data_IF_008052616506
#
_entry.id   IF_008052616506
#
_cell.length_a   1.000
_cell.length_b   1.000
_cell.length_c   1.000
_cell.angle_alpha   90.00
_cell.angle_beta   90.00
_cell.angle_gamma   90.00
#
_symmetry.space_group_name_H-M   'P 1'
#
loop_
_entity.id
_entity.type
_entity.pdbx_description
1 polymer ?
#
# COMPACT_ATOMS: atom_id res chain seq x y z
N UNK A 1 13.78 8.10 -10.09
CA UNK A 1 14.60 7.36 -10.43
C UNK A 1 14.48 5.57 -11.36
N UNK A 2 13.12 5.12 -10.26
CA UNK A 2 12.56 3.58 -11.15
C UNK A 2 12.47 3.77 -12.61
N UNK A 3 11.60 5.31 -12.97
CA UNK A 3 11.47 5.19 -14.58
C UNK A 3 12.74 4.99 -15.50
N UNK A 4 13.70 6.65 -14.94
CA UNK A 4 15.36 6.66 -15.11
C UNK A 4 16.04 5.37 -15.52
N UNK A 5 15.63 4.47 -14.36
CA UNK A 5 16.90 3.84 -14.85
C UNK A 5 16.25 2.56 -15.63
N UNK A 6 14.96 2.09 -15.54
CA UNK A 6 14.69 0.58 -16.28
C UNK A 6 13.29 1.35 -17.00
N UNK A 7 13.30 2.61 -17.16
CA UNK A 7 12.71 2.89 -18.79
C UNK A 7 11.19 2.48 -18.46
N UNK A 8 10.26 3.35 -19.18
CA UNK A 8 8.63 3.48 -18.80
C UNK A 8 8.26 2.07 -18.86
N UNK A 9 8.27 1.32 -17.85
CA UNK A 9 7.65 0.25 -17.63
C UNK A 9 7.28 -0.02 -16.81
N UNK A 10 5.91 -1.18 -16.74
CA UNK A 10 5.13 -1.38 -15.80
C UNK A 10 5.66 -1.72 -14.13
N UNK A 11 6.87 -2.46 -14.37
CA UNK A 11 8.03 -2.91 -13.62
C UNK A 11 8.55 -1.16 -13.00
N UNK A 12 9.13 -0.53 -14.16
CA UNK A 12 9.78 0.85 -13.21
C UNK A 12 8.86 1.29 -12.43
N UNK A 13 8.15 1.44 -12.58
CA UNK A 13 7.28 2.52 -11.54
C UNK A 13 6.59 2.20 -10.41
N UNK A 14 6.61 0.40 -10.56
CA UNK A 14 6.52 -0.12 -9.01
C UNK A 14 7.45 -0.88 -8.24
N UNK A 15 9.28 -0.48 -8.85
CA UNK A 15 9.83 -0.81 -8.60
C UNK A 15 10.22 -0.11 -6.95
N UNK A 16 10.01 1.31 -7.05
CA UNK A 16 10.32 2.07 -5.76
C UNK A 16 9.44 1.19 -4.65
N UNK A 17 8.42 0.68 -4.48
CA UNK A 17 7.15 0.40 -3.60
C UNK A 17 7.72 -0.96 -3.41
N UNK A 18 8.32 -1.92 -4.09
CA UNK A 18 8.85 -3.03 -4.16
C UNK A 18 9.91 -2.94 -3.13
N UNK A 19 11.08 -2.06 -3.59
CA UNK A 19 11.99 -1.90 -2.79
C UNK A 19 12.06 -1.52 -1.26
N UNK A 20 10.53 -0.63 -1.28
CA UNK A 20 10.38 -0.20 0.32
C UNK A 20 9.95 -1.96 1.49
N UNK A 21 9.21 -2.30 0.45
CA UNK A 21 8.53 -3.33 1.38
C UNK A 21 9.42 -4.68 1.68
N UNK A 22 10.39 -4.73 0.70
CA UNK A 22 11.55 -5.73 0.39
C UNK A 22 12.64 -5.18 1.84
N UNK A 23 12.68 -3.99 1.83
CA UNK A 23 13.71 -3.52 2.82
C UNK A 23 12.84 -2.98 4.47
N UNK A 24 11.49 -3.17 4.28
CA UNK A 24 10.66 -3.61 5.57
C UNK A 24 10.45 -4.80 6.05
N UNK A 25 10.79 -5.87 5.16
CA UNK A 25 10.79 -7.53 5.47
C UNK A 25 12.20 -7.69 5.98
N UNK A 26 13.17 -6.62 5.30
CA UNK A 26 14.62 -7.28 5.98
C UNK A 26 14.92 -6.57 7.57
N UNK A 27 14.03 -5.11 7.70
CA UNK A 27 14.06 -4.50 8.69
C UNK A 27 12.99 -5.16 10.07
N UNK A 28 12.48 -6.02 9.63
CA UNK A 28 11.43 -7.28 10.47
C UNK A 28 11.98 -8.11 10.76
N UNK A 29 12.96 -8.62 9.67
CA UNK A 29 13.86 -10.02 9.85
C UNK A 29 14.53 -9.95 10.91
N UNK A 30 15.55 -8.80 10.67
CA UNK A 30 16.65 -8.58 11.61
C UNK A 30 16.24 -8.16 12.97
N UNK A 31 15.18 -7.62 13.22
CA UNK A 31 14.91 -6.88 14.53
C UNK A 31 14.33 -8.16 15.07
N UNK A 32 13.50 -8.94 14.34
CA UNK A 32 12.74 -9.97 15.12
C UNK A 32 14.16 -11.09 15.40
N UNK A 33 15.05 -11.36 14.35
CA UNK A 33 16.51 -12.58 14.89
C UNK A 33 16.93 -11.55 16.17
N UNK A 34 17.30 -10.63 16.64
CA UNK A 34 17.54 -9.52 17.88
C UNK A 34 16.51 -10.00 19.09
N UNK A 35 15.34 -9.55 18.56
CA UNK A 35 14.18 -9.88 19.92
C UNK A 35 13.70 -11.31 20.47
N UNK A 36 13.67 -12.25 19.26
CA UNK A 36 13.47 -13.86 19.43
C UNK A 36 14.55 -14.96 19.14
N UNK A 37 14.29 -14.75 18.12
CA UNK A 37 15.29 -15.59 17.38
C UNK A 37 15.50 -15.94 15.94
N UNK A 38 16.47 -16.43 14.89
CA UNK A 38 16.27 -16.91 13.64
C UNK A 38 15.11 -17.38 12.88
N UNK A 39 14.61 -18.49 13.79
CA UNK A 39 13.44 -19.40 13.26
C UNK A 39 12.17 -17.83 13.12
N UNK A 40 12.05 -17.78 14.43
CA UNK A 40 10.86 -16.30 14.67
C UNK A 40 11.03 -15.84 13.43
N UNK A 41 12.12 -15.05 13.16
CA UNK A 41 12.40 -13.96 11.51
C UNK A 41 11.91 -14.57 11.09
N UNK A 42 12.15 -16.18 10.73
CA UNK A 42 11.99 -16.62 8.88
C UNK A 42 10.30 -16.48 9.02
N UNK A 43 9.57 -17.06 10.01
CA UNK A 43 8.16 -17.37 10.12
C UNK A 43 7.69 -15.48 9.92
N UNK A 44 8.21 -15.07 10.56
CA UNK A 44 7.39 -13.51 10.87
C UNK A 44 7.58 -12.95 9.24
N UNK A 45 8.77 -12.88 8.76
CA UNK A 45 8.48 -12.56 7.72
C UNK A 45 7.52 -13.21 6.53
N UNK A 46 7.82 -14.58 6.44
CA UNK A 46 6.69 -15.33 5.71
C UNK A 46 5.55 -14.95 5.78
N UNK A 47 5.00 -14.73 7.09
CA UNK A 47 3.60 -14.21 7.77
C UNK A 47 3.53 -12.98 7.33
N UNK A 48 4.53 -11.75 7.00
CA UNK A 48 3.89 -10.28 6.47
C UNK A 48 4.05 -10.67 4.61
N UNK A 49 4.61 -11.46 4.52
CA UNK A 49 4.95 -11.14 2.95
C UNK A 49 3.46 -12.43 2.76
N UNK A 50 2.97 -12.94 3.06
CA UNK A 50 2.10 -13.82 2.52
C UNK A 50 0.76 -13.42 2.77
N UNK A 51 0.81 -12.14 3.40
CA UNK A 51 -0.59 -11.39 3.87
C UNK A 51 -0.86 -10.61 2.41
N UNK A 52 -2.37 -10.55 2.47
CA UNK A 52 -2.77 -9.83 1.14
C UNK A 52 -2.46 -8.27 0.74
N UNK A 53 -2.41 -7.29 1.81
CA UNK A 53 -2.46 -6.56 1.52
C UNK A 53 -0.52 -6.01 1.60
N UNK A 54 0.37 -6.33 1.84
CA UNK A 54 1.92 -5.96 2.28
C UNK A 54 2.29 -6.83 0.78
N UNK A 55 1.37 -8.12 0.24
CA UNK A 55 1.82 -8.55 -1.26
C UNK A 55 1.44 -7.40 -2.22
N UNK A 56 0.21 -7.02 -1.70
CA UNK A 56 -0.04 -6.41 -2.74
C UNK A 56 0.04 -4.85 -3.29
N UNK A 57 0.69 -4.26 -1.64
CA UNK A 57 1.77 -3.14 -1.61
C UNK A 57 2.96 -3.34 -2.29
N UNK A 58 3.58 -3.97 -2.16
CA UNK A 58 4.65 -4.24 -3.24
C UNK A 58 4.94 -4.16 -4.94
N UNK A 59 3.86 -4.46 -4.86
CA UNK A 59 3.46 -4.27 -6.64
C UNK A 59 2.34 -3.30 -7.08
N UNK A 60 2.20 -2.14 -6.15
CA UNK A 60 1.09 -1.09 -6.45
C UNK A 60 2.15 0.51 -6.33
N UNK A 61 1.51 1.07 -7.04
CA UNK A 61 2.16 2.39 -7.01
C UNK A 61 1.60 3.22 -6.12
N UNK A 62 1.93 2.87 -4.46
CA UNK A 62 1.60 3.44 -3.53
C UNK A 62 2.51 4.24 -2.77
N UNK A 63 2.54 5.32 -1.83
CA UNK A 63 3.26 5.93 -0.74
C UNK A 63 3.19 4.98 0.32
N UNK A 64 2.12 4.25 0.54
CA UNK A 64 1.72 3.08 2.09
C UNK A 64 3.12 2.85 2.07
N UNK A 65 3.46 1.86 1.19
CA UNK A 65 4.82 1.33 1.54
C UNK A 65 5.63 1.53 2.29
N UNK A 66 6.52 2.98 1.51
CA UNK A 66 7.01 3.71 2.48
C UNK A 66 6.69 4.23 3.78
N UNK A 67 5.56 4.85 3.46
CA UNK A 67 4.97 4.89 5.17
C UNK A 67 5.19 4.03 6.17
N UNK A 68 4.66 2.78 5.77
CA UNK A 68 4.81 0.78 6.65
C UNK A 68 6.34 0.93 6.78
N UNK A 69 7.05 0.88 6.01
CA UNK A 69 8.57 0.78 6.42
C UNK A 69 8.84 1.97 7.16
N UNK A 70 8.64 3.29 6.92
CA UNK A 70 9.07 4.35 7.97
C UNK A 70 8.47 3.68 9.37
N UNK A 71 7.18 3.82 9.60
CA UNK A 71 6.57 3.21 10.87
C UNK A 71 6.87 1.93 11.98
N UNK A 72 7.41 0.94 11.04
CA UNK A 72 8.26 -0.15 10.95
C UNK A 72 9.50 0.14 11.80
N UNK A 73 9.90 1.03 10.61
CA UNK A 73 11.55 1.25 11.50
C UNK A 73 11.41 1.65 12.64
N UNK A 74 10.80 2.92 12.59
CA UNK A 74 10.91 3.34 13.80
C UNK A 74 10.72 2.61 15.23
N UNK A 75 9.10 1.55 14.93
CA UNK A 75 8.94 0.99 16.37
C UNK A 75 9.89 0.25 16.62
N UNK A 76 10.62 -0.43 15.76
CA UNK A 76 11.42 -1.59 15.54
C UNK A 76 12.62 -1.23 16.39
N UNK A 77 13.05 0.09 15.68
CA UNK A 77 14.58 1.12 16.03
C UNK A 77 14.76 1.52 17.88
N UNK A 78 13.30 1.74 18.05
CA UNK A 78 12.27 1.95 19.65
C UNK A 78 12.95 1.01 20.77
N UNK A 79 12.42 -0.28 19.97
CA UNK A 79 11.94 -1.56 21.03
C UNK A 79 13.59 -2.17 20.82
N UNK A 80 14.40 -1.85 20.15
CA UNK A 80 15.99 -2.96 19.67
C UNK A 80 16.36 -1.79 20.17
N UNK A 81 16.77 -0.49 20.57
CA UNK A 81 18.26 0.10 20.47
C UNK A 81 18.60 -0.18 22.25
N UNK A 82 17.88 -0.49 23.06
CA UNK A 82 18.26 -0.64 24.68
C UNK A 82 19.21 -1.93 24.38
N UNK A 83 19.18 -2.83 23.55
CA UNK A 83 19.54 -4.40 23.53
C UNK A 83 20.57 -4.51 22.19
N UNK A 84 20.59 -3.60 21.44
CA UNK A 84 21.22 -3.62 20.32
C UNK A 84 21.95 -2.16 19.87
N UNK A 85 22.37 -1.46 20.97
CA UNK A 85 22.85 0.12 20.39
C UNK A 85 24.22 0.81 18.72
N UNK A 86 23.43 -0.25 18.20
CA UNK A 86 24.44 -0.02 17.14
C UNK A 86 23.77 1.64 16.48
N UNK A 87 24.46 2.33 15.34
CA UNK A 87 24.09 3.75 15.36
C UNK A 87 23.03 3.09 14.32
N UNK A 88 22.47 2.03 13.62
CA UNK A 88 21.48 1.93 12.85
C UNK A 88 20.16 1.81 13.74
N UNK A 89 19.92 1.23 14.85
CA UNK A 89 18.72 1.20 15.77
C UNK A 89 18.67 2.49 16.63
N UNK A 90 20.26 2.95 16.80
CA UNK A 90 19.61 4.93 17.36
C UNK A 90 19.42 5.35 16.57
N UNK A 91 19.52 5.58 15.58
CA UNK A 91 19.13 6.80 14.50
C UNK A 91 17.63 6.08 14.29
N UNK A 92 17.35 5.05 14.09
CA UNK A 92 16.35 3.69 13.56
C UNK A 92 14.56 4.84 13.60
N UNK A 93 14.79 5.22 15.33
CA UNK A 93 13.76 6.50 15.31
C UNK A 93 13.49 7.30 14.52
N UNK A 94 14.35 7.90 14.30
CA UNK A 94 14.34 9.47 13.49
C UNK A 94 14.45 8.73 12.05
N UNK A 95 15.17 8.29 11.78
CA UNK A 95 14.80 7.88 10.09
C UNK A 95 14.08 7.49 9.50
N UNK A 96 13.20 6.70 10.02
CA UNK A 96 12.01 5.94 10.21
C UNK A 96 10.85 6.78 9.81
N UNK A 97 10.92 7.98 11.07
CA UNK A 97 10.33 9.29 11.36
C UNK A 97 10.03 9.92 9.87
N UNK A 98 11.39 10.36 9.54
CA UNK A 98 11.73 11.39 8.18
C UNK A 98 11.19 10.53 7.04
N UNK A 99 11.15 8.90 6.91
CA UNK A 99 10.87 8.42 5.85
C UNK A 99 9.02 8.72 5.99
N UNK A 100 8.61 8.34 6.81
CA UNK A 100 7.26 8.58 7.30
C UNK A 100 6.74 9.83 6.68
N UNK A 101 7.32 10.98 7.42
CA UNK A 101 6.95 12.16 6.97
C UNK A 101 6.86 13.28 6.10
N UNK A 102 7.72 12.52 5.23
CA UNK A 102 7.75 12.57 3.72
C UNK A 102 7.05 12.08 2.83
N UNK A 103 6.82 10.51 3.08
CA UNK A 103 5.43 9.88 2.46
C UNK A 103 3.94 10.05 2.50
N UNK A 104 4.22 10.28 3.91
CA UNK A 104 2.35 10.62 4.59
C UNK A 104 2.40 11.56 5.56
N UNK A 105 3.48 12.66 5.56
CA UNK A 105 3.02 13.87 6.46
C UNK A 105 3.17 13.42 7.67
N UNK A 106 2.32 14.14 8.72
CA UNK A 106 2.58 14.02 10.60
C UNK A 106 1.25 12.80 11.01
N UNK A 107 1.12 12.37 10.21
CA UNK A 107 -0.02 11.05 10.41
C UNK A 107 1.76 9.85 11.15
N UNK A 108 2.57 9.94 10.75
CA UNK A 108 4.06 9.35 11.38
C UNK A 108 4.08 9.36 12.76
N UNK A 109 3.83 10.75 13.18
CA UNK A 109 3.86 11.17 14.72
C UNK A 109 3.08 10.30 15.54
N UNK A 110 1.91 10.34 14.76
CA UNK A 110 0.37 9.99 15.81
C UNK A 110 0.22 8.47 15.91
N UNK A 111 0.89 7.64 15.12
CA UNK A 111 0.62 6.02 15.13
C UNK A 111 1.82 5.84 15.94
N UNK A 112 3.35 6.61 15.91
CA UNK A 112 3.92 6.16 16.63
C UNK A 112 3.93 6.45 18.22
N UNK A 113 3.08 7.75 18.31
CA UNK A 113 2.39 8.44 19.49
C UNK A 113 1.75 7.84 20.28
N UNK A 114 0.64 6.88 19.37
CA UNK A 114 -0.58 5.99 20.26
C UNK A 114 0.34 5.01 20.69
N UNK A 115 1.63 4.48 20.43
CA UNK A 115 1.76 3.16 20.81
C UNK A 115 2.61 3.68 22.13
N UNK A 116 3.59 4.63 22.15
CA UNK A 116 4.71 4.99 22.85
C UNK A 116 4.64 5.34 23.97
N UNK A 117 3.50 6.07 24.15
CA UNK A 117 3.28 6.84 25.05
C UNK A 117 2.32 5.97 25.67
N UNK A 118 1.11 5.02 25.37
CA UNK A 118 0.73 4.38 26.81
C UNK A 118 1.13 3.13 26.70
N UNK A 119 2.11 2.96 26.21
CA UNK A 119 3.46 1.52 26.49
C UNK A 119 4.11 2.01 27.84
N UNK A 120 5.14 2.99 27.42
CA UNK A 120 5.45 3.86 28.66
C UNK A 120 4.99 4.15 29.81
N UNK A 121 3.91 4.97 29.65
CA UNK A 121 2.93 5.51 30.77
C UNK A 121 2.85 4.19 31.19
N UNK A 122 2.45 2.80 31.11
CA UNK A 122 2.45 1.96 32.11
C UNK A 122 3.16 1.60 32.91
N UNK A 123 4.60 1.97 32.98
CA UNK A 123 5.59 1.38 33.44
C UNK A 123 6.76 2.51 33.31
N UNK A 124 7.06 2.68 34.73
CA UNK A 124 8.25 3.62 34.87
C UNK A 124 9.62 3.11 34.49
N UNK A 125 10.00 1.69 34.59
CA UNK A 125 11.08 0.96 33.95
C UNK A 125 11.35 0.97 32.52
N UNK A 126 10.58 1.23 31.94
CA UNK A 126 10.47 1.26 30.49
C UNK A 126 11.03 2.71 29.64
N UNK A 127 11.16 3.73 30.53
CA UNK A 127 11.32 4.74 30.43
C UNK A 127 13.16 5.00 29.94
N UNK A 128 13.66 3.32 30.47
CA UNK A 128 15.28 3.37 29.56
C UNK A 128 15.30 3.19 28.15
N UNK A 129 14.21 3.30 28.11
CA UNK A 129 14.35 2.75 26.13
C UNK A 129 14.47 4.35 25.49
N UNK A 130 13.95 5.29 26.36
CA UNK A 130 13.83 6.86 25.78
C UNK A 130 15.49 7.17 25.88
N UNK A 131 16.01 6.78 26.88
CA UNK A 131 17.14 7.23 27.59
C UNK A 131 18.74 6.66 26.35
N UNK A 132 18.69 5.47 25.75
CA UNK A 132 18.96 5.16 24.61
C UNK A 132 18.66 5.43 22.99
N UNK A 133 18.47 6.90 23.04
CA UNK A 133 17.91 7.38 21.56
C UNK A 133 18.53 8.35 21.80
N UNK A 134 19.47 9.16 20.72
CA UNK A 134 20.14 10.17 20.43
C UNK A 134 19.21 11.17 20.01
N UNK A 135 18.50 11.83 21.79
CA UNK A 135 17.40 12.78 20.64
C UNK A 135 17.86 14.06 20.16
N UNK A 136 18.79 14.66 20.72
CA UNK A 136 19.58 15.71 19.98
C UNK A 136 19.65 15.39 18.63
N UNK A 137 20.97 14.68 18.80
CA UNK A 137 21.37 14.95 16.73
C UNK A 137 20.63 13.61 15.58
N UNK A 138 19.79 12.72 16.71
CA UNK A 138 18.84 12.20 15.83
C UNK A 138 17.45 12.99 15.04
N UNK A 139 16.83 13.73 15.89
CA UNK A 139 16.22 15.23 15.99
C UNK A 139 16.30 15.94 14.42
N UNK A 140 17.93 16.21 14.68
CA UNK A 140 18.66 16.96 13.72
C UNK A 140 18.61 16.57 12.16
N UNK A 141 19.03 14.98 12.39
CA UNK A 141 19.01 14.13 11.15
C UNK A 141 17.75 13.96 10.77
N UNK A 142 16.48 13.96 11.57
CA UNK A 142 15.15 14.02 10.63
C UNK A 142 14.49 15.28 10.11
N UNK A 143 15.33 16.19 11.09
CA UNK A 143 15.03 17.41 10.33
C UNK A 143 15.35 17.37 8.93
N UNK A 144 17.02 17.70 9.18
CA UNK A 144 17.44 17.42 7.83
C UNK A 144 17.36 16.88 6.95
N UNK A 145 16.47 15.52 6.51
CA UNK A 145 16.24 14.46 5.80
C UNK A 145 14.67 15.27 5.32
N UNK A 146 14.08 16.10 6.16
CA UNK A 146 12.53 16.83 6.19
C UNK A 146 12.01 18.04 5.36
N UNK A 147 13.31 18.74 6.22
CA UNK A 147 12.13 20.05 6.61
C UNK A 147 12.87 20.85 4.98
N UNK A 148 14.27 20.60 4.76
CA UNK A 148 14.34 21.01 3.13
C UNK A 148 13.49 20.49 1.82
N UNK A 149 12.79 19.34 1.76
CA UNK A 149 12.01 19.55 1.16
C UNK A 149 10.42 20.29 1.37
N UNK A 150 10.20 20.36 2.12
CA UNK A 150 8.70 20.84 2.80
C UNK A 150 8.79 22.95 2.30
N UNK A 151 10.19 22.96 2.65
CA UNK A 151 10.79 24.72 2.39
C UNK A 151 10.39 24.22 1.08
N UNK A 152 11.52 23.93 -0.15
CA UNK A 152 11.14 23.92 -1.48
C UNK A 152 9.66 23.84 -2.06
N UNK A 153 8.82 23.11 -1.25
CA UNK A 153 7.36 22.86 -1.86
C UNK A 153 6.73 24.04 -1.79
N UNK A 154 6.71 24.94 -0.35
CA UNK A 154 5.98 25.82 0.16
C UNK A 154 6.68 26.88 -0.63
N UNK A 155 7.73 27.37 -1.25
CA UNK A 155 8.27 28.38 -1.52
C UNK A 155 8.03 28.58 -3.53
N UNK A 156 7.80 26.97 -3.67
CA UNK A 156 7.42 26.78 -5.36
C UNK A 156 6.21 26.64 -5.21
N UNK A 157 5.00 26.24 -4.60
CA UNK A 157 3.95 26.68 -4.72
C UNK A 157 2.90 27.42 -3.07
N UNK A 158 3.53 28.14 -3.17
CA UNK A 158 2.77 28.89 -1.55
C UNK A 158 1.32 28.83 -1.29
N UNK A 159 0.87 28.46 0.14
CA UNK A 159 0.04 27.74 0.56
C UNK A 159 -0.17 26.65 0.99
N UNK A 160 1.43 25.55 0.23
CA UNK A 160 0.90 24.35 0.00
C UNK A 160 1.18 23.78 1.85
N UNK A 161 1.84 24.32 1.92
CA UNK A 161 2.20 23.70 3.69
C UNK A 161 0.59 24.01 4.59
N UNK A 162 0.20 24.77 4.23
CA UNK A 162 -1.00 24.95 5.21
C UNK A 162 -2.33 23.47 4.61
N UNK A 163 -2.29 23.93 3.37
CA UNK A 163 -2.90 22.78 2.55
C UNK A 163 -2.72 21.01 2.75
N UNK A 164 -1.33 20.70 2.62
CA UNK A 164 -1.20 19.87 2.88
C UNK A 164 -1.49 19.05 4.59
N UNK A 165 -0.48 20.00 5.39
CA UNK A 165 -0.41 19.81 6.97
C UNK A 165 -2.05 20.31 7.72
N UNK A 166 -2.45 20.70 7.50
CA UNK A 166 -4.01 21.12 7.89
C UNK A 166 -5.15 20.69 6.98
N UNK A 167 -5.33 20.97 5.53
CA UNK A 167 -6.28 20.57 5.06
C UNK A 167 -6.14 18.61 4.70
N UNK A 168 -5.01 18.19 4.22
CA UNK A 168 -5.22 16.62 3.58
C UNK A 168 -5.03 15.83 4.78
N UNK A 169 -4.89 16.41 6.16
CA UNK A 169 -4.34 15.64 7.42
C UNK A 169 -5.45 16.16 8.44
N UNK A 170 -5.51 17.00 8.62
CA UNK A 170 -6.34 17.70 10.03
C UNK A 170 -8.17 17.65 9.36
N UNK A 171 -8.14 18.41 8.32
CA UNK A 171 -9.42 18.21 7.76
C UNK A 171 -10.34 17.08 7.44
N UNK A 172 -9.07 16.45 7.07
CA UNK A 172 -9.60 14.98 5.95
C UNK A 172 -9.89 14.24 7.28
N UNK A 173 -9.27 14.11 8.57
CA UNK A 173 -9.51 13.23 9.34
C UNK A 173 -10.81 13.74 10.47
N UNK A 174 -10.97 14.69 10.34
CA UNK A 174 -12.21 15.10 11.28
C UNK A 174 -13.61 15.31 10.26
N UNK A 175 -13.34 16.17 8.94
CA UNK A 175 -14.60 15.93 7.88
C UNK A 175 -14.43 15.10 6.96
N UNK A 176 -15.73 14.03 6.98
CA UNK A 176 -15.77 13.07 6.37
C UNK A 176 -16.00 13.56 4.61
N UNK A 177 -16.70 15.09 4.33
CA UNK A 177 -17.22 15.13 3.55
C UNK A 177 -16.21 16.03 3.25
N UNK A 178 -14.94 16.22 3.36
CA UNK A 178 -14.24 17.24 3.05
C UNK A 178 -13.67 17.34 1.29
N UNK A 179 -14.18 18.58 0.82
CA UNK A 179 -14.59 18.59 -0.56
C UNK A 179 -12.87 19.40 -0.91
N UNK A 180 -12.34 19.65 -0.39
CA UNK A 180 -10.59 20.38 -0.41
C UNK A 180 -9.72 19.36 -1.27
N UNK A 181 -10.26 18.05 -1.50
CA UNK A 181 -8.76 16.99 -1.95
C UNK A 181 -9.05 17.37 -3.86
N UNK A 182 -7.86 18.09 -4.06
CA UNK A 182 -7.25 18.33 -4.86
C UNK A 182 -6.78 16.81 -5.80
N UNK A 183 -6.16 15.61 -5.55
CA UNK A 183 -5.90 14.90 -6.27
C UNK A 183 -6.29 13.34 -5.60
N UNK A 184 -7.50 13.61 -4.85
CA UNK A 184 -8.44 12.23 -4.71
C UNK A 184 -9.68 12.12 -4.18
N UNK A 185 -10.54 11.36 -4.12
CA UNK A 185 -11.43 11.64 -3.96
C UNK A 185 -12.18 10.65 -2.47
N UNK A 186 -13.12 11.42 -2.10
CA UNK A 186 -13.40 11.03 -0.49
C UNK A 186 -14.13 9.50 -0.04
N UNK A 187 -13.43 9.04 0.50
CA UNK A 187 -14.37 7.42 0.71
C UNK A 187 -14.76 7.17 1.89
N UNK A 188 -16.05 7.65 1.89
CA UNK A 188 -16.93 7.68 3.37
C UNK A 188 -17.46 6.20 3.30
N UNK A 189 -17.04 5.94 4.55
CA UNK A 189 -17.08 4.45 5.45
C UNK A 189 -17.86 4.91 6.91
N UNK A 190 -18.77 3.72 7.13
CA UNK A 190 -19.34 3.69 8.66
C UNK A 190 -18.14 3.68 9.50
N UNK A 191 -17.81 4.30 10.53
CA UNK A 191 -16.90 4.04 11.42
C UNK A 191 -16.79 2.63 11.90
N UNK A 192 -15.67 2.11 12.26
CA UNK A 192 -15.10 1.29 12.45
C UNK A 192 -15.06 0.17 10.51
N UNK A 193 -15.05 0.27 9.71
CA UNK A 193 -15.52 -0.83 9.00
C UNK A 193 -13.86 -1.05 8.67
N UNK A 194 -12.90 -0.19 9.31
CA UNK A 194 -11.47 -0.50 9.21
C UNK A 194 -10.82 -1.52 9.72
N UNK A 195 -11.81 -2.01 10.73
CA UNK A 195 -11.43 -3.68 11.46
C UNK A 195 -11.81 -4.27 10.62
N UNK A 196 -12.63 -4.20 9.39
CA UNK A 196 -13.37 -5.54 8.33
C UNK A 196 -11.75 -5.70 7.22
N UNK A 197 -11.44 -4.11 6.96
CA UNK A 197 -10.17 -4.16 6.21
C UNK A 197 -9.05 -4.55 6.99
N UNK A 198 -8.68 -4.35 8.24
CA UNK A 198 -7.60 -4.75 8.53
C UNK A 198 -7.61 -6.56 8.26
N UNK A 199 -8.76 -7.02 8.47
CA UNK A 199 -8.57 -8.76 8.52
C UNK A 199 -8.76 -9.01 7.29
N UNK A 200 -9.33 -8.17 5.69
CA UNK A 200 -8.80 -8.82 4.54
C UNK A 200 -7.34 -8.18 4.12
N UNK A 201 -7.29 -6.92 4.65
CA UNK A 201 -5.03 -7.26 4.41
C UNK A 201 -4.69 -7.75 5.41
N UNK A 202 -4.62 -8.57 6.44
CA UNK A 202 -3.74 -9.34 6.67
C UNK A 202 -4.42 -10.97 6.91
N UNK A 203 -5.54 -10.72 5.43
CA UNK A 203 -5.92 -12.27 5.07
C UNK A 203 -4.18 -13.00 4.12
N UNK A 204 -4.03 -14.45 4.81
CA UNK A 204 -4.78 -15.42 5.62
C UNK A 204 -4.53 -14.98 7.08
N UNK A 205 -3.51 -14.71 7.38
CA UNK A 205 -3.13 -14.61 8.73
C UNK A 205 -4.10 -14.19 9.96
N UNK A 206 -4.76 -12.67 9.81
CA UNK A 206 -5.81 -12.29 10.49
C UNK A 206 -6.35 -13.39 10.95
N UNK A 207 -6.91 -14.24 9.80
CA UNK A 207 -7.94 -15.06 10.39
C UNK A 207 -7.39 -16.55 11.10
N UNK A 208 -5.87 -16.83 10.90
CA UNK A 208 -5.49 -17.86 11.88
C UNK A 208 -5.32 -16.75 13.20
N UNK A 209 -5.22 -15.68 13.07
CA UNK A 209 -4.92 -15.15 14.88
C UNK A 209 -6.04 -15.35 15.61
N UNK A 210 -7.79 -15.00 14.86
CA UNK A 210 -8.51 -15.45 15.50
C UNK A 210 -8.47 -16.75 15.90
N UNK A 211 -8.31 -18.08 15.29
CA UNK A 211 -8.52 -19.42 15.07
C UNK A 211 -7.89 -19.75 16.33
N UNK A 212 -6.22 -18.70 16.43
CA UNK A 212 -5.01 -19.22 17.73
C UNK A 212 -5.88 -18.94 18.81
N UNK A 213 -6.40 -17.52 18.78
CA UNK A 213 -6.85 -16.93 19.45
C UNK A 213 -7.87 -17.72 20.68
N UNK A 214 -8.82 -18.75 19.24
CA UNK A 214 -9.93 -19.65 20.08
C UNK A 214 -9.28 -20.92 20.79
N UNK A 215 -8.69 -21.21 20.25
CA UNK A 215 -8.01 -22.62 20.39
C UNK A 215 -7.06 -21.91 21.66
N UNK A 216 -6.45 -20.99 21.76
CA UNK A 216 -5.81 -20.60 23.42
C UNK A 216 -7.03 -20.64 24.18
N UNK A 217 -8.04 -20.08 23.79
CA UNK A 217 -9.29 -20.04 24.94
C UNK A 217 -9.78 -21.31 25.17
N UNK A 218 -9.82 -22.14 24.29
CA UNK A 218 -10.73 -23.27 24.58
C UNK A 218 -9.86 -24.10 25.90
N UNK A 219 -8.87 -24.06 26.07
CA UNK A 219 -8.30 -24.97 27.20
C UNK A 219 -7.19 -23.99 27.74
N UNK A 220 -7.07 -24.37 29.12
CA UNK A 220 -6.88 -24.16 30.55
C UNK A 220 -5.40 -23.57 30.66
N UNK A 221 -4.77 -24.52 30.09
CA UNK A 221 -2.96 -24.70 29.95
C UNK A 221 -2.60 -23.52 29.26
N UNK A 222 -3.09 -23.77 27.96
CA UNK A 222 -2.92 -23.07 26.80
C UNK A 222 -3.69 -21.15 27.15
N UNK A 223 -4.11 -21.32 28.03
CA UNK A 223 -4.85 -19.71 28.65
C UNK A 223 -3.79 -19.15 29.38
N UNK A 224 -3.24 -19.95 30.11
CA UNK A 224 -2.34 -19.90 31.53
C UNK A 224 -0.79 -19.47 31.09
N UNK A 225 -0.37 -20.27 29.73
CA UNK A 225 0.55 -20.00 29.09
C UNK A 225 0.20 -18.61 28.16
N UNK A 226 -0.53 -18.23 27.68
CA UNK A 226 -0.80 -16.93 26.95
C UNK A 226 -0.62 -15.75 27.69
N UNK A 227 -1.48 -16.09 28.78
CA UNK A 227 -1.27 -15.31 29.95
C UNK A 227 -0.03 -14.45 30.39
N UNK A 228 1.01 -15.77 30.50
CA UNK A 228 2.29 -15.24 31.05
C UNK A 228 3.47 -14.87 30.08
N UNK A 229 2.69 -14.84 28.09
CA UNK A 229 3.32 -14.44 27.09
C UNK A 229 3.06 -13.12 27.41
N UNK A 230 1.52 -12.59 27.83
CA UNK A 230 1.41 -11.32 27.13
C UNK A 230 1.93 -10.47 28.73
N UNK A 231 2.61 -10.85 29.79
CA UNK A 231 3.52 -10.27 31.05
C UNK A 231 4.64 -9.59 30.23
N UNK A 232 5.02 -10.01 29.15
CA UNK A 232 6.20 -9.71 28.39
C UNK A 232 5.78 -8.33 27.83
N UNK A 233 7.11 -7.29 28.30
CA UNK A 233 6.62 -5.85 27.43
C UNK A 233 6.49 -6.14 26.02
N UNK A 234 7.29 -6.47 25.89
CA UNK A 234 7.76 -6.41 24.02
C UNK A 234 6.10 -7.60 23.52
N UNK A 235 5.66 -8.43 24.29
CA UNK A 235 4.36 -8.59 23.69
C UNK A 235 2.95 -7.42 23.59
N UNK A 236 3.03 -6.61 24.83
CA UNK A 236 2.09 -5.87 25.07
C UNK A 236 2.53 -4.50 24.22
N UNK A 237 3.90 -4.21 23.81
CA UNK A 237 3.97 -3.37 22.69
C UNK A 237 3.56 -3.58 21.76
N UNK A 238 3.80 -4.72 20.45
CA UNK A 238 3.28 -5.41 19.37
C UNK A 238 2.24 -5.41 19.37
N UNK A 239 1.40 -5.17 20.62
CA UNK A 239 -0.34 -5.52 20.47
C UNK A 239 -0.66 -4.04 20.19
N UNK A 240 -0.34 -3.92 21.11
CA UNK A 240 -0.90 -1.84 20.71
C UNK A 240 -0.36 -1.77 19.59
N UNK A 241 1.02 -1.88 18.85
CA UNK A 241 1.05 -1.13 17.66
C UNK A 241 0.44 -2.26 16.64
N UNK A 242 -0.05 -3.43 16.93
CA UNK A 242 -0.70 -4.34 15.90
C UNK A 242 -2.20 -3.62 15.98
N UNK A 243 -2.62 -3.18 16.86
CA UNK A 243 -4.27 -2.21 16.86
C UNK A 243 -4.49 -0.85 16.83
N UNK A 244 -3.08 -0.40 16.61
CA UNK A 244 -2.79 1.36 16.81
C UNK A 244 -3.19 2.38 15.48
N UNK A 245 -3.17 1.50 14.09
CA UNK A 245 -3.58 1.77 13.03
C UNK A 245 -5.15 1.76 12.57
N UNK A 246 -5.78 0.48 12.68
CA UNK A 246 -7.25 -0.26 13.19
C UNK A 246 -7.86 0.86 14.12
N UNK A 247 -7.39 1.54 15.28
CA UNK A 247 -7.84 2.00 16.57
C UNK A 247 -8.23 3.29 15.95
N UNK A 248 -7.08 4.08 15.80
CA UNK A 248 -6.98 5.51 15.23
C UNK A 248 -8.18 6.00 13.86
N UNK A 249 -7.84 5.08 13.42
CA UNK A 249 -9.14 5.15 11.99
C UNK A 249 -10.19 4.57 11.79
N UNK A 250 -10.43 4.07 13.37
CA UNK A 250 -11.98 4.12 13.82
C UNK A 250 -12.68 5.07 13.75
N UNK A 251 -12.45 5.93 13.97
CA UNK A 251 -12.69 7.81 14.62
C UNK A 251 -12.74 8.48 13.24
N UNK A 252 -12.11 8.26 11.96
CA UNK A 252 -11.86 8.68 10.97
C UNK A 252 -13.42 8.34 9.49
N UNK A 253 -14.03 9.69 9.39
CA UNK A 253 -14.87 9.21 8.25
C UNK A 253 -14.60 8.99 7.06
N UNK A 254 -13.41 9.40 6.66
CA UNK A 254 -12.54 8.90 5.27
C UNK A 254 -11.84 8.30 5.27
N UNK A 255 -11.74 6.98 5.01
CA UNK A 255 -10.43 5.42 4.93
C UNK A 255 -9.97 4.94 3.36
N UNK A 256 -9.28 4.47 3.54
CA UNK A 256 -8.61 3.50 2.38
C UNK A 256 -8.07 2.29 3.22
N UNK A 257 -8.33 1.01 2.89
CA UNK A 257 -8.15 -0.28 3.32
C UNK A 257 -6.36 -0.32 3.39
N UNK A 258 -5.97 0.65 2.68
CA UNK A 258 -4.26 0.46 2.82
C UNK A 258 -3.86 1.27 4.14
N UNK A 259 -4.62 1.55 5.02
CA UNK A 259 -4.21 2.40 5.77
C UNK A 259 -3.76 1.84 6.82
N UNK A 260 -4.21 0.36 7.55
CA UNK A 260 -3.92 -0.48 7.81
C UNK A 260 -2.21 -1.48 8.14
N UNK A 261 -2.06 -1.08 6.55
CA UNK A 261 -0.79 -1.20 6.18
C UNK A 261 0.74 -1.35 7.21
N UNK A 262 0.72 0.27 8.31
CA UNK A 262 1.72 -0.09 9.56
C UNK A 262 1.73 -0.90 10.73
N UNK A 263 0.46 -1.34 10.94
CA UNK A 263 -0.04 -2.27 12.13
C UNK A 263 0.53 -4.12 12.07
N UNK A 264 0.47 -4.71 10.18
CA UNK A 264 0.68 -5.65 10.09
C UNK A 264 2.07 -6.18 10.26
N UNK A 265 2.99 -5.96 10.29
CA UNK A 265 4.13 -5.57 10.79
C UNK A 265 4.71 -6.51 12.20
N UNK A 266 3.61 -5.45 13.14
CA UNK A 266 3.37 -5.76 14.60
C UNK A 266 2.86 -7.06 14.51
N UNK A 267 2.02 -7.38 14.25
CA UNK A 267 1.03 -8.30 13.49
C UNK A 267 1.78 -9.66 13.59
N UNK A 268 2.26 -9.74 12.34
CA UNK A 268 3.18 -10.78 12.15
C UNK A 268 3.83 -11.17 13.02
N UNK A 269 4.67 -10.46 13.66
CA UNK A 269 5.75 -10.47 14.59
C UNK A 269 5.16 -11.01 16.14
N UNK A 270 4.00 -10.50 16.69
CA UNK A 270 3.40 -10.86 17.52
C UNK A 270 2.83 -12.39 17.50
N UNK A 271 2.12 -13.02 16.08
CA UNK A 271 1.64 -13.92 16.20
C UNK A 271 2.76 -15.33 15.46
N UNK A 272 4.29 -14.88 15.54
CA UNK A 272 4.81 -15.94 15.59
C UNK A 272 5.77 -16.27 16.51
N UNK A 273 5.81 -15.02 17.45
CA UNK A 273 6.21 -15.34 18.95
C UNK A 273 5.05 -15.91 19.63
N UNK A 274 3.80 -15.66 19.46
CA UNK A 274 2.55 -16.79 20.57
C UNK A 274 2.69 -17.99 19.61
N UNK A 275 2.64 -18.31 18.10
CA UNK A 275 2.51 -19.13 17.54
C UNK A 275 4.02 -20.30 18.29
N UNK A 276 4.79 -20.01 18.50
CA UNK A 276 6.23 -20.36 19.42
C UNK A 276 5.62 -20.77 20.43
N UNK A 277 5.71 -19.79 21.50
CA UNK A 277 5.29 -19.89 22.95
C UNK A 277 4.45 -21.34 23.32
N UNK A 278 3.03 -21.24 22.45
CA UNK A 278 1.96 -22.00 22.59
C UNK A 278 2.03 -23.36 22.02
N UNK A 279 3.10 -23.42 21.30
CA UNK A 279 3.24 -25.01 20.59
C UNK A 279 4.13 -25.96 21.44
N UNK A 280 3.60 -27.14 22.15
CA UNK A 280 4.01 -28.29 22.39
C UNK A 280 5.03 -28.65 21.12
N UNK A 281 6.25 -29.32 21.80
CA UNK A 281 7.40 -29.56 20.67
C UNK A 281 7.22 -30.91 19.91
N UNK A 282 6.21 -31.45 20.41
CA UNK A 282 5.51 -32.58 19.36
C UNK A 282 4.51 -32.19 18.16
N UNK A 283 4.09 -31.01 18.30
CA UNK A 283 3.31 -30.70 17.48
C UNK A 283 3.83 -29.84 16.29
N UNK A 284 4.87 -29.04 16.79
CA UNK A 284 5.82 -28.29 15.52
C UNK A 284 5.77 -28.75 14.05
N UNK A 285 5.67 -29.93 13.83
CA UNK A 285 6.41 -30.54 12.05
C UNK A 285 4.37 -30.35 11.44
N UNK A 286 3.33 -30.16 12.23
CA UNK A 286 2.06 -30.24 11.70
C UNK A 286 1.91 -28.94 12.17
N UNK A 287 1.65 -27.74 12.58
CA UNK A 287 2.16 -26.64 12.64
C UNK A 287 2.65 -25.96 11.64
N UNK A 288 3.75 -26.52 11.48
CA UNK A 288 4.54 -25.81 10.19
C UNK A 288 3.91 -26.14 8.77
N UNK A 289 3.09 -27.55 8.67
CA UNK A 289 2.61 -27.71 7.40
C UNK A 289 1.39 -26.77 7.33
N UNK A 290 0.72 -26.46 8.45
CA UNK A 290 -0.19 -25.43 8.44
C UNK A 290 -0.14 -24.18 7.96
N UNK A 291 1.01 -23.59 8.73
CA UNK A 291 1.41 -22.66 8.77
C UNK A 291 1.31 -22.53 6.90
N UNK A 292 2.87 -22.92 6.60
CA UNK A 292 3.03 -22.83 4.77
C UNK A 292 1.78 -23.44 4.06
N UNK A 293 0.85 -24.00 4.38
CA UNK A 293 0.07 -23.89 3.55
C UNK A 293 -0.94 -23.07 3.53
N UNK A 294 -1.29 -22.05 4.77
CA UNK A 294 -1.92 -21.28 4.92
C UNK A 294 -1.16 -19.78 4.14
N UNK A 295 0.03 -19.47 4.39
CA UNK A 295 1.36 -18.60 3.99
C UNK A 295 1.20 -19.00 2.08
N UNK A 296 0.64 -20.36 1.45
CA UNK A 296 1.17 -20.13 0.04
C UNK A 296 -0.32 -19.91 -0.50
N UNK A 297 -1.25 -19.37 0.05
CA UNK A 297 -2.78 -19.45 -0.23
C UNK A 297 -3.24 -17.75 -1.40
N UNK A 298 -1.89 -16.88 -0.69
CA UNK A 298 -2.53 -15.48 -1.11
C UNK A 298 -0.94 -15.30 -2.31
N UNK A 299 0.33 -16.04 -2.13
CA UNK A 299 1.03 -16.21 -3.66
C UNK A 299 0.44 -16.78 -4.33
N UNK A 300 -0.19 -18.15 -4.22
CA UNK A 300 -0.58 -18.89 -5.07
C UNK A 300 -1.86 -18.00 -6.24
N UNK A 301 -2.68 -17.44 -5.50
CA UNK A 301 -4.01 -16.59 -5.83
C UNK A 301 -3.11 -15.31 -6.55
N UNK A 302 -1.87 -14.70 -6.49
CA UNK A 302 -1.77 -13.50 -7.08
C UNK A 302 -1.19 -14.45 -8.47
N UNK A 303 -0.14 -15.60 -8.28
CA UNK A 303 0.67 -16.27 -9.64
C UNK A 303 -0.62 -16.36 -10.18
N UNK A 304 -1.99 -17.24 -9.85
CA UNK A 304 -2.94 -17.41 -10.77
C UNK A 304 -3.30 -16.54 -11.62
N UNK A 305 -3.42 -15.25 -10.88
CA UNK A 305 -4.48 -14.10 -11.73
C UNK A 305 -3.27 -13.27 -12.40
N UNK A 306 -1.70 -13.33 -12.18
CA UNK A 306 -0.92 -13.47 -13.01
C UNK A 306 -1.10 -14.26 -14.10
N UNK A 307 -1.09 -15.25 -14.15
CA UNK A 307 -1.27 -16.07 -14.90
C UNK A 307 -2.67 -16.10 -16.26
N UNK A 308 -3.84 -15.74 -15.36
CA UNK A 308 -4.85 -15.15 -16.11
C UNK A 308 -4.79 -13.72 -16.58
N UNK A 309 -4.03 -12.97 -16.36
CA UNK A 309 -4.05 -11.51 -17.00
C UNK A 309 -2.92 -11.73 -18.15
N UNK A 310 -2.03 -12.62 -18.55
CA UNK A 310 -1.58 -12.98 -20.17
C UNK A 310 -1.99 -13.73 -20.82
N UNK A 311 -3.37 -14.67 -20.15
CA UNK A 311 -3.99 -16.04 -21.28
C UNK A 311 -5.28 -15.17 -21.62
N UNK A 312 -5.74 -14.14 -20.78
CA UNK A 312 -6.84 -13.36 -21.08
C UNK A 312 -6.95 -11.94 -20.66
N UNK A 313 -6.24 -11.09 -21.43
CA UNK A 313 -5.91 -9.77 -21.44
C UNK A 313 -7.54 -9.28 -21.59
N UNK A 314 -8.05 -9.34 -22.53
CA UNK A 314 -9.14 -8.77 -22.69
C UNK A 314 -10.35 -8.81 -21.83
N UNK A 315 -10.04 -9.79 -20.14
CA UNK A 315 -10.78 -9.28 -19.51
C UNK A 315 -10.71 -8.96 -18.14
N UNK A 316 -9.39 -7.96 -18.52
CA UNK A 316 -8.91 -7.00 -17.03
C UNK A 316 -9.39 -5.48 -17.68
N UNK A 317 -9.54 -5.11 -16.95
CA UNK A 317 -9.95 -3.61 -17.22
C UNK A 317 -8.47 -2.71 -17.03
N UNK A 318 -8.02 -2.66 -18.48
CA UNK A 318 -6.96 -2.00 -18.68
C UNK A 318 -6.58 -2.09 -20.63
N UNK A 319 -6.36 -0.89 -20.84
CA UNK A 319 -6.25 -0.20 -22.34
C UNK A 319 -5.35 -0.81 -23.26
N UNK A 320 -4.24 -1.56 -22.47
CA UNK A 320 -2.90 -1.85 -23.01
C UNK A 320 -3.09 -2.70 -24.30
N UNK A 321 -3.46 -3.45 -25.12
CA UNK A 321 -3.82 -4.50 -25.88
C UNK A 321 -4.08 -3.30 -26.84
N UNK A 322 -5.39 -2.46 -26.49
CA UNK A 322 -6.14 -2.04 -27.41
C UNK A 322 -5.34 -0.63 -28.03
N UNK A 323 -4.36 0.02 -27.12
CA UNK A 323 -3.57 1.42 -27.09
C UNK A 323 -2.29 0.53 -28.28
N UNK A 324 -1.88 -0.61 -27.78
CA UNK A 324 -0.31 -1.55 -28.41
C UNK A 324 -1.21 -1.90 -30.47
N UNK A 325 -2.74 -1.96 -30.39
CA UNK A 325 -3.25 -2.66 -31.81
C UNK A 325 -3.29 -1.50 -32.47
N UNK A 326 -3.74 -0.19 -32.08
CA UNK A 326 -3.68 1.15 -32.66
C UNK A 326 -2.16 1.57 -32.56
N UNK A 327 -1.67 1.96 -31.86
CA UNK A 327 -0.31 1.80 -32.19
C UNK A 327 0.37 1.13 -33.08
N UNK A 328 0.16 -0.26 -33.77
CA UNK A 328 0.77 -0.77 -34.62
C UNK A 328 0.00 -0.64 -36.11
N UNK A 329 -0.67 -0.09 -35.82
CA UNK A 329 -2.06 0.01 -37.40
C UNK A 329 -1.69 1.80 -37.69
N UNK A 330 -1.29 2.87 -36.49
CA UNK A 330 -0.99 4.32 -36.96
C UNK A 330 0.07 4.11 -37.59
N UNK A 331 0.14 5.24 -38.89
CA UNK A 331 0.85 6.22 -39.53
C UNK A 331 1.38 7.27 -38.80
N UNK A 332 2.80 7.94 -38.84
CA UNK A 332 2.84 8.87 -38.07
C UNK A 332 2.14 9.99 -38.36
N UNK A 333 2.01 10.79 -37.17
CA UNK A 333 0.92 12.17 -37.33
C UNK A 333 -0.90 11.27 -37.04
N UNK A 334 -0.93 10.15 -37.39
CA UNK A 334 -2.35 9.98 -36.74
C UNK A 334 -2.55 9.17 -35.06
N UNK A 335 -3.54 9.71 -34.94
CA UNK A 335 -4.14 10.37 -33.22
C UNK A 335 -4.69 9.01 -32.98
N UNK A 336 -4.38 8.72 -31.67
CA UNK A 336 -5.47 7.64 -31.21
C UNK A 336 -6.72 8.66 -29.87
N UNK A 337 -7.99 8.91 -30.53
CA UNK A 337 -8.82 9.35 -29.59
C UNK A 337 -9.68 8.95 -28.86
N UNK A 338 -9.69 8.29 -27.35
CA UNK A 338 -10.82 8.15 -26.29
C UNK A 338 -11.94 9.18 -26.34
N UNK A 339 -12.96 8.46 -26.29
CA UNK A 339 -13.98 9.02 -26.68
C UNK A 339 -15.25 8.90 -25.02
N UNK A 340 -15.94 9.86 -24.43
CA UNK A 340 -16.24 10.50 -23.03
C UNK A 340 -15.50 10.07 -22.25
N UNK A 341 -14.83 9.02 -21.83
CA UNK A 341 -13.17 9.12 -21.18
C UNK A 341 -12.34 8.20 -21.58
N UNK A 342 -10.87 9.32 -20.79
CA UNK A 342 -9.82 8.60 -21.06
C UNK A 342 -9.01 7.76 -19.76
N UNK A 343 -9.28 6.51 -19.65
CA UNK A 343 -8.60 5.77 -18.54
C UNK A 343 -7.40 6.17 -18.39
N UNK A 344 -6.38 5.73 -16.95
CA UNK A 344 -5.73 6.09 -16.36
C UNK A 344 -4.06 5.02 -17.17
N UNK A 345 -4.81 3.79 -17.62
CA UNK A 345 -4.36 2.78 -18.51
C UNK A 345 -4.22 3.33 -19.94
N UNK A 346 -5.30 4.47 -20.81
CA UNK A 346 -4.80 4.63 -21.85
C UNK A 346 -3.75 5.83 -21.91
N UNK A 347 -3.72 6.39 -21.18
CA UNK A 347 -3.12 7.28 -20.96
C UNK A 347 -1.51 6.71 -20.57
N UNK A 348 -1.04 5.85 -19.75
CA UNK A 348 0.44 5.22 -19.47
C UNK A 348 0.47 4.61 -20.97
N UNK A 349 -0.34 3.22 -21.29
CA UNK A 349 0.36 3.15 -22.52
C UNK A 349 0.41 3.71 -23.96
N UNK A 350 -0.13 4.96 -23.80
CA UNK A 350 0.06 6.05 -25.25
C UNK A 350 1.32 6.60 -24.78
N UNK A 351 2.26 6.93 -23.93
CA UNK A 351 3.01 7.90 -23.43
C UNK A 351 2.30 8.72 -23.46
N UNK A 352 0.92 9.70 -22.78
CA UNK A 352 0.62 10.48 -23.25
C UNK A 352 -0.16 11.36 -24.18
N UNK A 353 -0.08 10.52 -25.24
CA UNK A 353 -0.19 10.74 -26.78
C UNK A 353 -2.30 10.48 -27.14
N UNK A 354 -2.46 9.56 -26.25
CA UNK A 354 -4.21 9.23 -26.41
C UNK A 354 -5.08 10.89 -26.37
N UNK A 355 -5.58 11.24 -26.65
CA UNK A 355 -6.18 12.63 -26.67
C UNK A 355 -8.07 11.82 -25.92
N UNK A 356 -8.32 13.14 -25.21
CA UNK A 356 -9.82 12.91 -24.95
C UNK A 356 -10.60 13.53 -25.51
N UNK A 357 -11.70 13.08 -25.92
CA UNK A 357 -13.02 14.54 -27.11
C UNK A 357 -14.21 13.74 -26.37
N UNK A 358 -14.76 14.47 -26.76
CA UNK A 358 -16.51 14.85 -26.79
C UNK A 358 -17.38 14.19 -27.62
N UNK A 359 -18.18 13.64 -27.59
CA UNK A 359 -18.83 13.08 -28.99
C UNK A 359 -19.06 14.35 -30.11
N UNK A 360 -19.49 15.32 -29.38
CA UNK A 360 -19.41 16.22 -30.54
C UNK A 360 -18.66 16.94 -30.89
N UNK A 361 -17.37 16.73 -30.83
CA UNK A 361 -15.80 16.72 -31.23
C UNK A 361 -15.61 15.59 -32.16
N UNK A 362 -16.02 14.83 -31.67
CA UNK A 362 -15.78 13.24 -32.79
C UNK A 362 -16.37 13.29 -34.06
N UNK A 363 -17.76 14.05 -34.01
CA UNK A 363 -18.84 14.40 -35.46
C UNK A 363 -18.17 15.56 -35.97
N UNK A 364 -17.25 16.24 -35.34
CA UNK A 364 -17.00 17.49 -36.03
C UNK A 364 -15.33 17.20 -36.60
N UNK A 365 -15.10 16.20 -36.64
CA UNK A 365 -13.74 15.50 -36.77
C UNK A 365 -13.49 15.42 -38.47
N UNK A 366 -13.49 16.14 -39.14
CA UNK A 366 -13.35 16.34 -40.45
C UNK A 366 -11.35 15.48 -40.66
N UNK A 367 -11.36 14.72 -41.03
CA UNK A 367 -10.37 13.61 -41.82
C UNK A 367 -10.23 14.23 -44.02
N UNK A 368 -9.18 14.86 -43.74
CA UNK A 368 -8.75 14.56 -45.30
C UNK A 368 -8.57 13.41 -45.97
N UNK A 369 -9.21 13.47 -47.39
CA UNK A 369 -8.93 12.20 -47.97
C UNK A 369 -7.84 11.41 -48.38
N UNK A 370 -7.89 10.54 -46.92
CA UNK A 370 -6.82 9.33 -47.35
C UNK A 370 -5.67 9.47 -45.35
N UNK A 371 -6.44 10.35 -44.69
CA UNK A 371 -6.41 10.31 -43.21
C UNK A 371 -7.56 9.34 -42.76
N UNK A 372 -6.66 8.47 -41.60
CA UNK A 372 -7.31 7.80 -40.69
C UNK A 372 -6.88 8.24 -39.19
N UNK A 373 -7.71 8.27 -38.43
CA UNK A 373 -7.97 8.22 -36.58
C UNK A 373 -8.36 7.32 -36.44
N UNK A 374 -7.85 6.94 -35.33
CA UNK A 374 -8.21 6.27 -34.45
C UNK A 374 -9.69 6.24 -33.05
N UNK A 375 -10.27 5.64 -32.65
CA UNK A 375 -11.36 6.28 -31.93
C UNK A 375 -11.64 4.74 -31.28
N UNK A 376 -11.54 4.81 -29.54
CA UNK A 376 -11.86 3.87 -28.53
C UNK A 376 -13.13 4.54 -27.95
N UNK A 377 -14.12 3.77 -28.46
CA UNK A 377 -15.88 4.60 -27.95
C UNK A 377 -15.82 3.09 -26.51
N UNK A 378 -16.64 3.59 -25.13
CA UNK A 378 -17.27 2.33 -24.63
C UNK A 378 -18.06 1.49 -25.22
N UNK A 379 -17.71 0.71 -24.54
CA UNK A 379 -18.91 -0.78 -24.77
C UNK A 379 -20.04 -0.42 -24.51
N UNK A 380 -20.98 -0.25 -25.83
CA UNK A 380 -22.77 0.25 -25.41
C UNK A 380 -22.62 1.43 -25.42
N UNK A 381 -21.99 2.52 -26.14
CA UNK A 381 -22.25 3.89 -26.28
C UNK A 381 -22.35 4.00 -27.97
N UNK A 382 -21.94 3.51 -28.90
CA UNK A 382 -21.94 3.00 -29.97
C UNK A 382 -23.46 4.03 -30.47
N UNK A 383 -24.01 3.44 -29.95
CA UNK A 383 -25.52 4.34 -30.33
C UNK A 383 -25.99 5.69 -30.33
N UNK A 384 -25.11 6.16 -29.09
CA UNK A 384 -25.00 8.01 -28.91
C UNK A 384 -24.44 8.44 -30.19
N UNK A 385 -23.37 7.73 -30.90
CA UNK A 385 -22.37 8.46 -31.89
C UNK A 385 -23.86 9.13 -32.93
N UNK A 386 -23.51 10.20 -33.59
CA UNK A 386 -24.91 10.21 -35.10
C UNK A 386 -24.42 9.40 -35.82
N UNK A 387 -25.31 8.87 -36.53
CA UNK A 387 -25.67 7.77 -37.18
C UNK A 387 -24.75 7.78 -38.87
N UNK A 388 -24.26 9.50 -39.12
CA UNK A 388 -23.16 9.58 -40.11
C UNK A 388 -21.54 9.12 -40.33
N UNK A 389 -21.42 9.16 -38.50
CA UNK A 389 -19.71 8.72 -38.24
C UNK A 389 -19.78 7.67 -37.99
N UNK A 390 -20.90 7.26 -37.08
CA UNK A 390 -21.33 5.49 -36.95
C UNK A 390 -20.90 4.93 -38.19
N UNK A 391 -21.39 5.02 -39.43
CA UNK A 391 -21.39 4.10 -40.41
C UNK A 391 -20.02 4.55 -40.90
N UNK A 392 -18.90 5.25 -40.13
CA UNK A 392 -17.46 5.32 -40.84
C UNK A 392 -16.74 5.02 -40.24
N UNK A 393 -17.46 3.77 -38.99
CA UNK A 393 -16.68 3.36 -37.68
C UNK A 393 -16.48 2.22 -38.09
N UNK A 394 -15.23 1.51 -39.02
CA UNK A 394 -14.48 0.21 -38.93
C UNK A 394 -14.18 -0.49 -37.83
N UNK A 395 -14.43 -1.13 -37.04
CA UNK A 395 -14.22 -2.09 -35.42
C UNK A 395 -12.95 -2.62 -35.91
N UNK A 396 -11.47 -2.57 -35.13
CA UNK A 396 -10.39 -2.86 -35.15
C UNK A 396 -10.75 -4.19 -33.90
N UNK A 397 -10.24 -3.87 -32.68
CA UNK A 397 -10.15 -4.23 -31.52
C UNK A 397 -11.05 -4.17 -30.43
N UNK A 398 -11.31 -4.74 -29.52
CA UNK A 398 -12.41 -4.79 -28.24
C UNK A 398 -11.48 -4.86 -26.75
N UNK A 399 -11.81 -3.98 -26.00
CA UNK A 399 -11.47 -4.75 -25.13
C UNK A 399 -12.46 -4.59 -23.92
N UNK A 400 -12.26 -5.08 -22.69
CA UNK A 400 -13.27 -4.80 -21.22
C UNK A 400 -14.01 -3.78 -21.39
N UNK A 401 -13.75 -2.64 -22.02
CA UNK A 401 -13.86 -1.29 -21.37
C UNK A 401 -14.61 -0.33 -22.70
N UNK A 402 -13.83 -0.53 -23.99
CA UNK A 402 -14.08 0.02 -25.06
C UNK A 402 -13.73 -1.00 -26.00
N UNK A 403 -14.81 -0.67 -27.54
CA UNK A 403 -14.17 -1.18 -28.83
C UNK A 403 -12.80 0.11 -29.24
N UNK A 404 -11.91 -0.21 -30.15
CA UNK A 404 -11.39 0.53 -31.28
C UNK A 404 -11.98 0.31 -32.01
N UNK A 405 -12.21 1.69 -33.62
CA UNK A 405 -12.51 1.94 -34.37
C UNK A 405 -11.44 2.42 -34.96
N UNK A 406 -11.43 2.44 -36.47
CA UNK A 406 -10.65 3.00 -37.50
C UNK A 406 -11.78 4.02 -38.21
N UNK A 407 -11.88 5.26 -38.20
CA UNK A 407 -12.14 6.15 -39.32
C UNK A 407 -11.25 6.73 -39.93
N UNK A 408 -11.78 6.75 -41.19
CA UNK A 408 -11.01 7.21 -42.76
C UNK A 408 -12.22 8.45 -43.03
N UNK A 409 -11.07 9.62 -43.50
CA UNK A 409 -11.61 10.57 -44.37
C UNK A 409 -11.77 10.57 -45.46
#
# INVERSE_FOLDING_TARGET
MGIRILGGSEFAVRFPSFLAMVALAAVLYRATAILVDRQAARWTTIILSSMLLPLAAAGAVLTDSFFALGITYSMLAFLIAPTAPTPFWRYGLFVGMAIGLLSKGPLAFVLVAIVLVPWLALRRDRMVHLTNLPWLTGTLVMLALTVPWYICAELKTPGFVQYFLVGEHFLRFVDAGWQGDLYGTAHERPFGSIWIEWLLASFPWGWAGILLGVWVVANASRRARARQACRSPVVGYLALWAVAAPTFFTFSGNILWTYVLPSLPAFALLLAMLAKELSPAEAVPRLARILVITGALVPTAAISLGLVSLTAPTKLKTEKQLVAVAKSQMSEGQKLYFVYSRPFSARFYSGGTAELIVPSELEKLSLEKGEAAFVALPNGKEFLIDESVRERLVPISKSRRYTLYKING
#
